data_IF_121335710899
#
_entry.id   IF_121335710899
#
_cell.length_a   1.000
_cell.length_b   1.000
_cell.length_c   1.000
_cell.angle_alpha   90.00
_cell.angle_beta   90.00
_cell.angle_gamma   90.00
#
_symmetry.space_group_name_H-M   'P 1'
#
loop_
_entity.id
_entity.type
_entity.pdbx_description
1 polymer ?
#
# COMPACT_ATOMS: atom_id res chain seq x y z
N UNK A 1 -10.13 -46.39 -11.95
CA UNK A 1 -11.40 -45.65 -11.41
C UNK A 1 -11.28 -44.18 -11.56
N UNK A 2 -10.92 -43.62 -12.75
CA UNK A 2 -10.65 -41.87 -12.70
C UNK A 2 -11.55 -41.16 -14.09
N UNK A 3 -12.40 -42.42 -14.67
CA UNK A 3 -12.70 -42.03 -16.09
C UNK A 3 -14.14 -41.02 -16.17
N UNK A 4 -15.16 -41.27 -14.68
CA UNK A 4 -16.30 -41.02 -15.09
C UNK A 4 -16.55 -39.75 -14.75
N UNK A 5 -15.72 -38.81 -15.00
CA UNK A 5 -16.44 -37.50 -14.68
C UNK A 5 -15.52 -36.59 -16.50
N UNK A 6 -15.13 -37.30 -17.62
CA UNK A 6 -14.86 -36.40 -18.26
C UNK A 6 -16.01 -36.80 -19.57
N UNK A 7 -17.01 -37.66 -19.64
CA UNK A 7 -18.12 -37.89 -20.30
C UNK A 7 -19.80 -37.11 -20.28
N UNK A 8 -19.47 -36.26 -18.97
CA UNK A 8 -20.61 -35.59 -18.68
C UNK A 8 -20.45 -33.90 -19.59
N UNK A 9 -19.75 -33.30 -19.77
CA UNK A 9 -19.27 -32.08 -20.57
C UNK A 9 -19.72 -32.28 -21.99
N UNK A 10 -20.21 -32.75 -22.49
CA UNK A 10 -19.62 -32.92 -23.71
C UNK A 10 -21.45 -32.56 -24.85
N UNK A 11 -22.56 -32.39 -23.89
CA UNK A 11 -23.81 -32.72 -24.27
C UNK A 11 -24.42 -31.40 -23.69
N UNK A 12 -24.07 -29.71 -23.03
CA UNK A 12 -24.66 -28.97 -22.87
C UNK A 12 -23.23 -28.05 -23.16
N UNK A 13 -23.57 -27.35 -24.11
CA UNK A 13 -22.36 -26.39 -25.24
C UNK A 13 -22.80 -24.61 -24.05
N UNK A 14 -22.54 -24.74 -23.24
CA UNK A 14 -22.37 -23.68 -22.22
C UNK A 14 -20.78 -24.31 -20.88
N UNK A 15 -19.86 -23.89 -22.22
CA UNK A 15 -18.42 -24.36 -21.22
C UNK A 15 -18.40 -22.73 -20.78
N UNK A 16 -18.56 -22.12 -19.81
CA UNK A 16 -18.09 -21.53 -19.02
C UNK A 16 -16.71 -21.33 -18.55
N UNK A 17 -16.09 -20.49 -19.30
CA UNK A 17 -14.56 -20.17 -19.44
C UNK A 17 -14.75 -20.12 -17.96
N UNK A 18 -14.30 -20.67 -16.99
CA UNK A 18 -13.14 -20.26 -15.69
C UNK A 18 -12.80 -19.13 -16.20
N UNK A 19 -12.78 -17.76 -15.84
CA UNK A 19 -12.49 -16.92 -16.21
C UNK A 19 -10.49 -17.13 -15.15
N UNK A 20 -9.74 -17.36 -15.72
CA UNK A 20 -8.61 -17.25 -14.53
C UNK A 20 -8.47 -16.42 -13.92
N UNK A 21 -8.63 -16.77 -12.58
CA UNK A 21 -8.37 -16.17 -11.88
C UNK A 21 -6.96 -15.26 -11.78
N UNK A 22 -7.30 -14.03 -11.91
CA UNK A 22 -6.11 -13.26 -12.34
C UNK A 22 -5.21 -13.19 -11.06
N UNK A 23 -4.22 -14.16 -10.89
CA UNK A 23 -3.17 -14.12 -10.13
C UNK A 23 -3.14 -12.73 -10.39
N UNK A 24 -3.01 -12.34 -9.16
CA UNK A 24 -2.38 -10.90 -8.98
C UNK A 24 -0.41 -10.97 -9.14
N UNK A 25 -0.06 -10.70 -10.33
CA UNK A 25 1.20 -10.69 -10.50
C UNK A 25 1.33 -9.39 -9.17
N UNK A 26 1.66 -10.06 -8.41
CA UNK A 26 2.44 -8.54 -7.94
C UNK A 26 3.40 -8.19 -8.76
N UNK A 27 3.25 -7.43 -9.53
CA UNK A 27 3.96 -6.81 -10.39
C UNK A 27 4.66 -5.58 -9.65
N UNK A 28 5.55 -5.58 -9.06
CA UNK A 28 6.25 -4.16 -8.68
C UNK A 28 6.20 -3.16 -8.67
N UNK A 29 5.29 -2.92 -7.73
CA UNK A 29 4.86 -1.36 -7.73
C UNK A 29 6.03 -0.39 -7.32
N UNK A 30 7.44 -0.44 -8.28
CA UNK A 30 8.01 0.29 -7.83
C UNK A 30 8.52 1.78 -8.70
N UNK A 31 7.36 1.85 -9.12
CA UNK A 31 7.14 2.77 -9.86
C UNK A 31 6.54 4.33 -9.78
N UNK A 32 5.65 3.73 -9.01
CA UNK A 32 4.18 4.52 -8.52
C UNK A 32 4.54 5.34 -7.62
N UNK A 33 5.36 4.63 -6.26
CA UNK A 33 5.72 5.52 -4.93
C UNK A 33 6.43 6.97 -4.89
N UNK A 34 6.72 7.52 -6.13
CA UNK A 34 7.32 9.10 -6.71
C UNK A 34 5.95 9.94 -6.07
N UNK A 35 4.55 9.64 -6.80
CA UNK A 35 4.18 10.59 -6.72
C UNK A 35 2.86 10.71 -4.93
N UNK A 36 2.64 9.41 -4.82
CA UNK A 36 1.90 9.15 -3.53
C UNK A 36 2.11 9.67 -2.30
N UNK A 37 1.62 10.05 -1.73
CA UNK A 37 2.04 11.01 -0.42
C UNK A 37 0.97 10.36 0.49
N UNK A 38 1.30 9.16 0.47
CA UNK A 38 0.49 8.26 1.88
C UNK A 38 1.80 7.62 2.80
N UNK A 39 0.75 7.32 3.67
CA UNK A 39 1.70 6.35 4.55
C UNK A 39 1.79 5.01 4.42
N UNK A 40 2.69 4.30 4.59
CA UNK A 40 2.73 3.21 4.42
C UNK A 40 2.04 2.41 5.71
N UNK A 41 2.25 2.65 6.49
CA UNK A 41 1.49 1.71 8.07
C UNK A 41 -0.41 2.45 8.17
N UNK A 42 -0.86 3.67 7.95
CA UNK A 42 -2.28 4.02 8.59
C UNK A 42 -3.13 4.25 6.71
N UNK A 43 -2.22 3.97 5.58
CA UNK A 43 -2.80 4.46 4.44
C UNK A 43 -3.36 6.25 4.41
N UNK A 44 -2.79 6.82 5.31
CA UNK A 44 -3.15 8.43 5.21
C UNK A 44 -2.92 8.99 3.70
N UNK A 45 -3.55 9.37 2.95
CA UNK A 45 -3.95 10.18 1.81
C UNK A 45 -3.46 11.55 2.28
N UNK A 46 -3.26 12.51 1.01
CA UNK A 46 -3.98 13.62 0.98
C UNK A 46 -5.04 13.82 0.60
N UNK A 47 -6.27 15.02 1.53
CA UNK A 47 -7.31 15.05 1.80
C UNK A 47 -7.66 16.58 0.67
N UNK A 48 -8.90 16.76 -0.24
CA UNK A 48 -9.03 17.90 -0.75
C UNK A 48 -10.13 18.60 -0.11
N UNK A 49 -9.87 19.63 0.38
CA UNK A 49 -10.73 20.78 1.16
C UNK A 49 -10.93 22.07 0.46
N UNK A 50 -10.98 23.20 1.55
CA UNK A 50 -11.06 24.68 1.45
C UNK A 50 -10.98 25.29 1.96
N UNK A 51 -10.26 26.53 1.80
CA UNK A 51 -9.72 27.57 2.65
C UNK A 51 -10.94 28.27 2.60
N UNK A 52 -11.53 28.91 4.00
CA UNK A 52 -12.33 29.73 3.62
C UNK A 52 -11.77 30.88 4.17
N UNK A 53 -11.85 32.48 3.54
CA UNK A 53 -11.54 33.59 4.30
C UNK A 53 -12.83 34.36 5.47
N UNK A 54 -12.28 35.39 5.84
CA UNK A 54 -13.18 35.92 6.53
C UNK A 54 -14.60 36.38 5.80
N UNK A 55 -14.81 36.68 4.56
CA UNK A 55 -15.74 36.96 3.98
C UNK A 55 -16.94 35.93 3.22
N UNK A 56 -16.31 34.75 3.45
CA UNK A 56 -16.65 33.20 3.56
C UNK A 56 -16.71 32.42 1.83
N UNK A 57 -15.24 33.30 1.31
CA UNK A 57 -14.91 32.69 -0.10
C UNK A 57 -14.40 31.48 0.38
N UNK A 58 -14.50 30.25 -0.54
CA UNK A 58 -13.65 29.08 -0.72
C UNK A 58 -13.18 28.67 -1.20
N UNK A 59 -11.68 29.28 -1.54
CA UNK A 59 -10.46 28.86 -2.13
C UNK A 59 -9.97 26.58 -1.67
N UNK A 60 -9.97 26.47 -3.36
CA UNK A 60 -9.64 24.39 -3.24
C UNK A 60 -8.35 24.72 -2.54
N UNK A 61 -8.22 23.89 -1.83
CA UNK A 61 -6.92 23.32 -0.99
C UNK A 61 -6.60 22.07 -0.90
N UNK A 62 -5.37 21.31 -0.66
CA UNK A 62 -5.29 20.09 -0.65
C UNK A 62 -4.28 20.32 0.94
N UNK A 63 -4.86 19.45 1.50
CA UNK A 63 -4.31 19.04 3.12
C UNK A 63 -3.74 17.47 2.49
N UNK A 64 -2.16 17.61 2.74
CA UNK A 64 -1.42 16.86 2.34
C UNK A 64 -0.75 16.28 3.99
N UNK A 65 -0.76 15.51 4.25
CA UNK A 65 -0.19 14.44 5.56
C UNK A 65 1.38 14.78 5.56
N UNK A 66 1.86 14.93 6.75
CA UNK A 66 3.45 15.50 7.33
C UNK A 66 3.51 13.66 7.17
N UNK A 67 4.48 13.53 6.44
CA UNK A 67 5.23 12.06 5.97
C UNK A 67 6.52 12.54 6.22
N UNK A 68 6.98 11.39 6.64
CA UNK A 68 8.90 11.54 7.16
C UNK A 68 9.12 9.56 6.70
N UNK A 69 10.69 9.78 6.34
CA UNK A 69 11.29 8.69 5.45
C UNK A 69 12.11 8.20 6.64
N UNK A 70 11.54 7.27 6.94
CA UNK A 70 12.47 6.28 8.32
C UNK A 70 12.73 4.78 7.91
N UNK A 71 14.39 4.47 8.08
CA UNK A 71 14.25 3.13 8.10
C UNK A 71 13.35 2.48 9.57
N UNK A 72 12.73 0.88 9.14
CA UNK A 72 11.97 0.61 9.70
C UNK A 72 12.81 -1.01 9.47
N UNK A 73 12.90 -1.95 10.64
CA UNK A 73 13.30 -3.10 10.73
C UNK A 73 12.13 -4.13 10.94
N UNK A 74 11.89 -5.05 9.72
CA UNK A 74 10.88 -6.13 9.67
C UNK A 74 11.11 -7.15 11.22
N UNK A 75 9.93 -8.22 11.47
CA UNK A 75 10.31 -9.02 12.28
C UNK A 75 11.61 -10.30 11.37
N UNK A 76 11.71 -10.09 9.80
CA UNK A 76 12.47 -10.67 9.32
C UNK A 76 14.34 -10.44 9.07
N UNK A 77 14.27 -9.32 10.31
CA UNK A 77 15.50 -8.74 10.41
C UNK A 77 16.12 -7.45 9.09
N UNK A 78 15.07 -7.65 7.99
CA UNK A 78 15.16 -6.83 6.96
C UNK A 78 15.03 -5.54 7.08
N UNK A 79 15.77 -4.27 6.84
CA UNK A 79 15.97 -3.23 6.89
C UNK A 79 15.14 -2.31 5.66
N UNK A 80 14.25 -1.85 5.85
CA UNK A 80 13.47 -0.90 4.61
C UNK A 80 12.91 0.08 4.73
N UNK A 81 13.69 1.55 3.98
CA UNK A 81 13.07 2.82 3.87
C UNK A 81 11.67 2.93 3.80
N UNK A 82 10.90 3.18 4.72
CA UNK A 82 9.11 3.46 4.45
C UNK A 82 9.18 4.81 4.46
N UNK A 83 7.97 5.59 4.04
CA UNK A 83 7.50 6.66 4.52
C UNK A 83 6.10 6.66 5.09
N UNK A 84 6.16 7.27 6.33
CA UNK A 84 5.72 7.29 7.44
C UNK A 84 5.04 8.08 7.89
N UNK A 85 3.69 8.63 8.75
CA UNK A 85 3.18 9.92 9.13
C UNK A 85 3.36 10.47 10.16
N UNK A 86 4.24 11.52 10.87
CA UNK A 86 4.03 11.52 12.35
C UNK A 86 3.66 11.33 13.59
N UNK A 87 2.57 10.76 12.70
CA UNK A 87 1.30 10.26 14.27
C UNK A 87 1.61 8.50 14.03
N UNK A 88 2.34 7.87 13.17
CA UNK A 88 2.49 6.38 13.10
C UNK A 88 3.88 6.51 13.94
N UNK A 89 4.98 7.38 13.77
CA UNK A 89 6.13 7.82 14.48
C UNK A 89 5.64 7.56 15.50
N UNK A 90 4.86 8.56 16.28
CA UNK A 90 4.47 8.52 17.99
C UNK A 90 3.95 7.41 18.09
N UNK A 91 3.41 6.76 17.73
CA UNK A 91 2.18 5.43 18.30
C UNK A 91 3.58 4.46 18.38
N UNK A 92 4.74 4.79 18.03
CA UNK A 92 5.82 3.58 18.12
C UNK A 92 5.66 2.67 17.59
N UNK A 93 4.90 1.99 16.70
CA UNK A 93 4.72 1.43 15.38
C UNK A 93 5.70 1.05 14.53
N UNK A 94 6.99 1.87 14.61
CA UNK A 94 8.03 1.73 13.82
C UNK A 94 8.99 1.62 14.57
N UNK A 95 9.82 -0.20 14.38
CA UNK A 95 10.80 -0.13 14.81
C UNK A 95 12.10 0.35 14.50
N UNK A 96 12.97 1.16 15.15
CA UNK A 96 14.12 1.33 14.20
C UNK A 96 15.07 0.36 14.21
N UNK A 97 15.70 0.53 13.65
CA UNK A 97 16.82 -0.55 13.73
C UNK A 97 18.08 0.20 14.47
N UNK A 98 18.77 -1.00 15.21
CA UNK A 98 19.97 -0.75 15.83
C UNK A 98 21.16 0.49 15.70
N UNK A 99 21.29 1.35 15.74
CA UNK A 99 22.56 2.19 15.13
C UNK A 99 24.28 0.92 15.00
N UNK A 100 24.46 1.02 13.71
CA UNK A 100 25.73 0.33 13.95
C UNK A 100 26.73 0.85 14.90
N UNK A 101 27.30 0.11 16.12
CA UNK A 101 28.82 0.77 16.74
C UNK A 101 29.73 0.78 15.81
N UNK A 102 30.31 2.31 15.81
CA UNK A 102 31.53 2.19 15.10
C UNK A 102 32.55 1.89 15.51
N UNK A 103 32.97 0.79 14.52
CA UNK A 103 34.15 0.18 15.09
C UNK A 103 35.19 1.23 14.69
N UNK A 104 35.52 1.30 15.99
CA UNK A 104 36.86 2.34 15.59
C UNK A 104 38.12 0.94 15.74
#
# INVERSE_FOLDING_TARGET
MLDAWLIACAMRGRCYTALPHKRYTQFSAYTEDIMSKECDFCGKKPQVGNLVSHSNIKTKRRFNPNLQRVRHQFADGTVRTLTVCTRCLRSGVVTKPAARAKQD
#
